data_IF_833534684301
#
_entry.id   IF_833534684301
#
_cell.length_a   1.000
_cell.length_b   1.000
_cell.length_c   1.000
_cell.angle_alpha   90.00
_cell.angle_beta   90.00
_cell.angle_gamma   90.00
#
_symmetry.space_group_name_H-M   'P 1'
#
loop_
_entity.id
_entity.type
_entity.pdbx_description
1 polymer ?
#
# COMPACT_ATOMS: atom_id res chain seq x y z
N UNK A 1 0.62 -2.10 -12.95
CA UNK A 1 0.81 -1.52 -12.02
C UNK A 1 1.08 -0.21 -11.78
N UNK A 2 0.38 0.14 -10.46
CA UNK A 2 0.05 0.92 -9.64
C UNK A 2 0.69 2.70 -9.97
N UNK A 3 0.06 3.29 -10.48
CA UNK A 3 0.61 4.69 -11.26
C UNK A 3 1.34 5.39 -9.86
N UNK A 4 0.84 5.09 -8.55
CA UNK A 4 1.36 5.84 -8.11
C UNK A 4 2.39 5.39 -7.11
N UNK A 5 2.93 4.08 -7.72
CA UNK A 5 4.34 3.49 -6.81
C UNK A 5 5.05 3.30 -8.12
N UNK A 6 4.82 3.31 -9.66
CA UNK A 6 5.69 3.67 -10.55
C UNK A 6 6.99 4.71 -10.70
N UNK A 7 7.14 6.00 -10.06
CA UNK A 7 7.93 6.78 -9.93
C UNK A 7 8.09 7.45 -9.13
N UNK A 8 8.82 8.85 -9.37
CA UNK A 8 8.93 9.71 -7.80
C UNK A 8 7.78 10.77 -7.72
N UNK A 9 6.77 10.43 -9.09
CA UNK A 9 5.51 11.31 -9.20
C UNK A 9 5.00 11.32 -8.14
N UNK A 10 4.03 10.07 -7.34
CA UNK A 10 3.57 9.43 -5.92
C UNK A 10 4.17 10.22 -4.96
N UNK A 11 5.73 10.53 -4.86
CA UNK A 11 6.33 10.94 -3.82
C UNK A 11 6.46 12.56 -4.14
N UNK A 12 6.78 13.48 -5.57
CA UNK A 12 6.59 14.42 -5.48
C UNK A 12 5.18 15.20 -5.33
N UNK A 13 3.78 14.19 -5.50
CA UNK A 13 2.47 14.64 -5.06
C UNK A 13 2.60 14.61 -3.32
N UNK A 14 2.61 13.45 -2.65
CA UNK A 14 3.19 13.52 -1.30
C UNK A 14 3.50 14.68 -0.85
N UNK A 15 4.91 14.99 -1.17
CA UNK A 15 5.72 16.24 -0.76
C UNK A 15 5.29 17.29 -1.00
N UNK A 16 4.97 17.97 -2.01
CA UNK A 16 3.73 19.12 -2.44
C UNK A 16 2.19 19.17 -1.42
N UNK A 17 1.92 18.01 -1.14
CA UNK A 17 0.78 18.02 0.19
C UNK A 17 1.37 18.11 1.33
N UNK A 18 3.04 17.51 1.28
CA UNK A 18 3.64 17.71 3.08
C UNK A 18 3.45 19.35 3.58
N UNK A 19 3.85 20.45 1.92
CA UNK A 19 4.43 21.34 2.43
C UNK A 19 3.36 22.11 2.67
N UNK A 20 2.43 21.87 1.79
CA UNK A 20 0.91 22.06 1.83
C UNK A 20 0.35 22.10 2.79
N UNK A 21 0.42 21.33 3.90
CA UNK A 21 -0.02 20.54 5.46
C UNK A 21 0.64 21.50 6.16
N UNK A 22 2.15 21.52 5.86
CA UNK A 22 2.92 22.68 7.16
C UNK A 22 2.57 24.04 6.91
N UNK A 23 2.50 24.49 5.80
CA UNK A 23 1.65 26.15 5.86
C UNK A 23 0.80 26.06 6.24
N UNK A 24 -0.47 25.19 5.91
CA UNK A 24 -2.00 25.07 6.48
C UNK A 24 -1.99 24.92 8.39
N UNK A 25 -1.05 24.37 8.95
CA UNK A 25 -1.13 24.01 10.09
C UNK A 25 0.39 24.13 11.02
N UNK A 26 0.53 25.32 11.49
CA UNK A 26 1.52 25.78 12.18
C UNK A 26 1.80 24.95 13.69
N UNK A 27 1.02 23.47 13.76
CA UNK A 27 1.44 23.24 15.25
C UNK A 27 1.35 21.47 14.71
N UNK A 28 1.98 20.82 14.31
CA UNK A 28 1.79 19.12 13.78
C UNK A 28 3.71 19.08 13.89
N UNK A 29 4.38 19.36 14.45
CA UNK A 29 6.17 18.94 14.53
C UNK A 29 5.92 17.75 14.71
N UNK A 30 6.30 16.59 14.13
CA UNK A 30 6.73 15.85 14.72
C UNK A 30 6.49 14.29 13.71
N UNK A 31 5.52 14.24 12.84
CA UNK A 31 5.56 12.73 11.85
C UNK A 31 5.95 12.36 10.79
N UNK A 32 6.55 13.76 10.06
CA UNK A 32 6.99 13.76 8.60
C UNK A 32 8.35 14.21 8.45
N UNK A 33 9.33 13.19 8.86
CA UNK A 33 10.59 14.13 8.95
C UNK A 33 11.29 13.89 7.64
N UNK A 34 11.76 14.32 6.81
CA UNK A 34 12.29 14.23 5.45
C UNK A 34 13.99 14.28 5.89
N UNK A 35 14.61 13.17 5.77
CA UNK A 35 16.11 13.20 5.87
C UNK A 35 17.08 13.83 5.09
N UNK A 36 16.75 14.92 4.57
CA UNK A 36 17.22 15.95 3.78
C UNK A 36 17.28 17.52 4.35
N UNK A 37 17.02 18.50 5.12
CA UNK A 37 17.37 19.38 5.89
C UNK A 37 18.41 19.88 5.69
N UNK A 38 19.15 20.33 4.33
CA UNK A 38 20.29 21.32 4.12
C UNK A 38 19.58 22.27 3.17
N UNK A 39 20.29 23.47 4.14
CA UNK A 39 19.57 25.34 4.19
C UNK A 39 19.43 25.25 2.19
N UNK A 40 18.46 26.31 2.18
CA UNK A 40 18.19 27.10 0.62
C UNK A 40 19.33 26.86 -0.32
N UNK A 41 19.07 27.02 -1.26
CA UNK A 41 19.52 27.48 -3.10
C UNK A 41 18.33 27.16 -3.87
N UNK A 42 17.93 27.80 -4.91
CA UNK A 42 17.55 27.67 -5.86
C UNK A 42 17.75 26.62 -6.75
N UNK A 43 17.79 25.19 -6.56
CA UNK A 43 18.07 24.26 -7.45
C UNK A 43 17.12 24.19 -8.75
N UNK A 44 17.09 24.25 -9.87
CA UNK A 44 16.16 24.11 -10.74
C UNK A 44 16.49 22.33 -10.48
N UNK A 45 15.13 21.89 -10.28
CA UNK A 45 15.00 20.34 -10.75
C UNK A 45 15.74 19.27 -11.08
N UNK A 46 16.54 18.99 -11.32
CA UNK A 46 17.23 17.77 -11.81
C UNK A 46 16.73 16.50 -12.11
N UNK A 47 15.74 16.46 -12.03
CA UNK A 47 15.22 15.08 -11.63
C UNK A 47 14.65 14.31 -12.80
N UNK A 48 15.36 13.22 -12.95
CA UNK A 48 15.47 12.93 -14.39
C UNK A 48 13.74 12.54 -14.55
N UNK A 49 13.33 12.72 -15.89
CA UNK A 49 11.54 12.33 -16.40
C UNK A 49 11.73 11.35 -17.22
N UNK A 50 11.65 9.74 -16.04
CA UNK A 50 11.86 8.43 -16.25
C UNK A 50 10.03 8.55 -16.85
N UNK A 51 9.69 8.69 -17.91
CA UNK A 51 8.38 8.27 -18.45
C UNK A 51 8.93 7.12 -19.46
N UNK A 52 8.62 6.15 -18.36
CA UNK A 52 8.37 4.67 -19.36
C UNK A 52 7.80 3.89 -18.40
N UNK A 53 7.20 2.79 -19.00
CA UNK A 53 6.46 1.31 -18.68
C UNK A 53 7.06 0.36 -17.19
N UNK A 54 8.50 0.96 -16.69
CA UNK A 54 9.22 0.59 -15.97
C UNK A 54 10.12 1.76 -15.62
N UNK A 55 10.20 1.88 -14.05
CA UNK A 55 11.23 2.57 -13.72
C UNK A 55 12.33 1.96 -13.09
N UNK A 56 13.29 1.64 -13.17
CA UNK A 56 14.81 1.17 -12.23
C UNK A 56 14.55 1.71 -10.75
N UNK A 57 13.44 1.91 -10.27
CA UNK A 57 13.44 2.31 -8.93
C UNK A 57 13.05 1.15 -8.45
N UNK A 58 14.05 1.16 -7.41
CA UNK A 58 14.30 -0.31 -6.06
C UNK A 58 13.05 -0.38 -5.25
N UNK A 59 12.65 1.18 -4.85
CA UNK A 59 11.46 1.54 -4.29
C UNK A 59 11.62 0.92 -2.43
N UNK A 60 10.93 1.43 -2.12
CA UNK A 60 11.57 1.16 -0.19
C UNK A 60 11.30 -1.02 -0.15
N UNK A 61 11.91 -1.14 0.52
CA UNK A 61 12.31 -2.78 1.01
C UNK A 61 11.25 -2.96 2.10
N UNK A 62 10.93 -1.64 2.84
CA UNK A 62 9.76 -1.91 3.82
C UNK A 62 8.47 -2.13 3.38
N UNK A 63 7.77 -2.50 3.97
CA UNK A 63 6.22 -3.01 3.99
C UNK A 63 5.27 -2.17 5.15
N UNK A 64 4.14 -2.27 4.72
CA UNK A 64 2.72 -2.09 5.29
C UNK A 64 1.72 -2.66 5.20
N UNK A 65 0.71 -3.07 6.31
CA UNK A 65 -0.95 -3.24 5.39
C UNK A 65 -1.55 -2.25 5.88
N UNK A 66 -2.64 -2.44 5.24
CA UNK A 66 -3.63 -0.96 5.13
C UNK A 66 -4.63 -1.80 5.14
N UNK A 67 -5.49 -1.04 6.34
CA UNK A 67 -7.10 -1.74 6.69
C UNK A 67 -7.74 -0.22 6.56
N UNK A 68 -8.74 0.51 5.53
CA UNK A 68 -9.30 1.45 5.40
C UNK A 68 -10.28 1.32 5.49
N UNK A 69 -11.39 2.21 6.72
CA UNK A 69 -12.59 1.83 6.15
C UNK A 69 -13.08 3.63 6.02
N UNK A 70 -13.94 3.87 4.75
CA UNK A 70 -14.90 5.06 4.44
C UNK A 70 -16.14 5.09 4.52
N UNK A 71 -16.30 5.98 5.61
CA UNK A 71 -17.94 6.45 5.46
C UNK A 71 -18.25 7.35 4.19
N UNK A 72 -19.59 7.27 3.82
CA UNK A 72 -19.95 7.95 2.88
C UNK A 72 -21.65 8.08 2.71
N UNK A 73 -22.63 9.06 3.08
CA UNK A 73 -23.56 8.77 3.21
C UNK A 73 -24.24 7.37 4.53
N UNK A 74 -24.82 6.92 3.96
CA UNK A 74 -25.03 5.38 4.29
C UNK A 74 -24.54 4.12 4.40
N UNK A 75 -23.15 4.53 3.16
CA UNK A 75 -22.37 3.39 3.16
C UNK A 75 -21.49 3.66 3.76
N UNK A 76 -20.37 2.07 4.08
CA UNK A 76 -19.33 2.20 4.44
C UNK A 76 -18.37 0.94 3.47
N UNK A 77 -17.48 1.38 3.00
CA UNK A 77 -16.53 1.16 2.40
C UNK A 77 -15.69 0.56 3.09
N UNK A 78 -14.87 -0.84 3.13
CA UNK A 78 -13.70 -1.40 3.83
C UNK A 78 -13.23 -2.06 2.69
N UNK A 79 -11.40 -1.16 2.29
CA UNK A 79 -10.76 -2.14 1.82
C UNK A 79 -9.48 -2.29 2.49
N UNK A 80 -8.55 -3.84 2.37
CA UNK A 80 -7.63 -4.45 3.51
C UNK A 80 -6.87 -5.04 2.33
N UNK A 81 -5.55 -3.88 2.77
CA UNK A 81 -4.58 -5.24 1.97
C UNK A 81 -3.44 -5.34 3.18
N UNK A 82 -3.40 -6.83 3.55
CA UNK A 82 -2.63 -7.10 4.56
C UNK A 82 -3.33 -8.08 5.43
N UNK A 83 -2.97 -8.22 7.01
CA UNK A 83 -3.33 -9.33 7.81
C UNK A 83 -4.23 -8.05 8.81
N UNK A 84 -3.86 -7.03 8.85
CA UNK A 84 -4.98 -6.13 9.70
C UNK A 84 -6.11 -6.31 9.35
N UNK A 85 -7.37 -6.17 10.26
CA UNK A 85 -8.89 -6.27 10.04
C UNK A 85 -9.32 -5.73 10.89
N UNK A 86 -10.76 -5.36 9.90
CA UNK A 86 -12.00 -4.25 10.12
C UNK A 86 -12.97 -5.27 10.39
N UNK A 87 -13.69 -5.03 11.38
CA UNK A 87 -15.22 -5.57 12.10
C UNK A 87 -16.23 -4.21 12.66
N UNK A 88 -17.19 -4.63 12.27
CA UNK A 88 -18.64 -4.03 12.52
C UNK A 88 -19.18 -4.97 13.91
N UNK A 89 -19.62 -4.03 14.74
CA UNK A 89 -20.92 -4.43 15.71
C UNK A 89 -22.00 -3.64 14.97
N UNK A 90 -22.99 -4.97 15.09
CA UNK A 90 -24.14 -4.76 14.99
C UNK A 90 -25.03 -5.81 15.81
N UNK A 91 -26.13 -4.74 16.50
CA UNK A 91 -27.15 -5.17 17.39
C UNK A 91 -26.41 -5.98 18.79
N UNK A 92 -25.12 -5.52 18.91
CA UNK A 92 -24.39 -6.24 20.24
C UNK A 92 -23.35 -7.37 19.72
N UNK A 93 -23.38 -8.00 18.12
CA UNK A 93 -22.61 -9.02 17.60
C UNK A 93 -21.81 -8.34 16.39
N UNK A 94 -20.60 -9.28 16.30
CA UNK A 94 -19.49 -8.83 15.53
C UNK A 94 -19.42 -9.28 14.19
N UNK A 95 -19.54 -8.09 13.53
CA UNK A 95 -19.71 -9.20 12.31
C UNK A 95 -17.78 -8.22 11.36
N UNK A 96 -17.32 -9.34 10.13
CA UNK A 96 -16.00 -9.31 9.82
C UNK A 96 -16.46 -8.43 8.41
N UNK A 97 -15.32 -7.58 8.25
CA UNK A 97 -15.65 -6.47 7.22
C UNK A 97 -14.84 -6.55 6.30
N UNK A 98 -13.74 -7.41 6.62
CA UNK A 98 -12.40 -7.97 5.83
C UNK A 98 -12.13 -9.03 6.03
N UNK A 99 -10.93 -9.03 4.80
CA UNK A 99 -10.29 -10.78 5.16
C UNK A 99 -8.98 -10.75 5.07
N UNK A 100 -8.41 -11.41 6.27
CA UNK A 100 -6.79 -10.93 6.54
C UNK A 100 -5.88 -12.10 5.40
N UNK A 101 -5.10 -11.25 4.45
CA UNK A 101 -4.72 -11.78 3.35
C UNK A 101 -3.21 -12.68 4.15
N UNK A 102 -3.34 -14.18 4.22
CA UNK A 102 -2.37 -14.89 4.83
C UNK A 102 -1.77 -15.69 3.75
N UNK A 103 -0.58 -16.29 3.72
CA UNK A 103 -0.07 -17.07 2.92
C UNK A 103 -0.37 -18.38 2.95
N UNK A 104 -1.63 -19.44 3.86
CA UNK A 104 -2.39 -20.19 3.70
C UNK A 104 -3.75 -20.16 2.82
N UNK A 105 -3.93 -18.93 1.98
CA UNK A 105 -5.26 -18.63 1.91
C UNK A 105 -4.89 -19.36 0.53
N UNK A 106 -6.03 -20.08 -0.61
CA UNK A 106 -5.62 -20.20 -1.55
C UNK A 106 -5.76 -19.46 -2.83
N UNK A 107 -6.54 -18.72 -3.08
CA UNK A 107 -6.46 -17.21 -4.06
C UNK A 107 -4.99 -16.70 -3.93
N UNK A 108 -4.56 -16.54 -2.47
CA UNK A 108 -3.08 -16.02 -2.57
C UNK A 108 -2.46 -17.03 -2.96
N UNK A 109 -2.02 -18.30 -2.63
CA UNK A 109 -0.93 -19.05 -2.91
C UNK A 109 -0.86 -19.32 -4.20
N UNK A 110 -2.23 -19.33 -5.21
CA UNK A 110 -2.29 -19.47 -6.22
C UNK A 110 -1.60 -18.15 -7.24
N UNK A 111 -1.79 -17.34 -6.90
CA UNK A 111 -1.41 -15.49 -6.96
C UNK A 111 0.21 -15.73 -7.22
N UNK A 112 0.32 -15.94 -5.57
CA UNK A 112 2.06 -16.32 -5.93
C UNK A 112 2.78 -17.13 -6.32
N UNK A 113 2.48 -18.55 -7.10
CA UNK A 113 2.58 -19.55 -7.19
C UNK A 113 2.96 -19.25 -9.10
N UNK A 114 1.79 -18.32 -9.45
CA UNK A 114 1.45 -18.08 -11.08
C UNK A 114 3.05 -16.84 -10.80
N UNK A 115 2.99 -16.24 -9.87
CA UNK A 115 4.15 -14.89 -9.80
C UNK A 115 5.65 -15.38 -10.05
N UNK A 116 5.51 -16.67 -9.63
CA UNK A 116 7.00 -17.00 -9.42
C UNK A 116 7.47 -17.97 -8.25
N UNK A 117 6.61 -17.30 -7.32
CA UNK A 117 7.29 -17.16 -5.64
C UNK A 117 6.70 -18.90 -5.32
N UNK A 118 7.33 -19.02 -3.71
CA UNK A 118 6.66 -20.18 -3.13
C UNK A 118 6.38 -19.69 -2.03
N UNK A 119 5.48 -21.11 -0.90
CA UNK A 119 5.66 -20.61 0.17
C UNK A 119 6.53 -21.49 1.07
N UNK A 120 7.35 -21.43 2.01
CA UNK A 120 7.78 -21.99 3.21
C UNK A 120 7.73 -21.51 4.69
N UNK A 121 7.37 -22.59 5.23
CA UNK A 121 6.98 -22.84 6.90
C UNK A 121 6.38 -21.52 6.77
N UNK A 122 5.03 -20.98 6.29
CA UNK A 122 3.95 -20.59 6.33
C UNK A 122 4.34 -18.99 5.63
N UNK A 123 5.79 -18.80 4.95
CA UNK A 123 6.33 -17.19 4.98
C UNK A 123 6.57 -17.48 3.76
N UNK A 124 5.96 -16.51 2.82
CA UNK A 124 6.34 -15.69 1.22
C UNK A 124 7.44 -15.89 0.58
N UNK A 125 8.29 -16.73 -0.13
CA UNK A 125 9.72 -16.88 -0.68
C UNK A 125 10.59 -17.10 0.53
N UNK A 126 10.07 -17.81 1.96
CA UNK A 126 10.67 -17.39 3.48
C UNK A 126 10.95 -16.36 4.16
N UNK A 127 10.26 -15.15 3.62
CA UNK A 127 10.69 -14.19 4.66
C UNK A 127 9.58 -13.80 4.71
N UNK A 128 7.87 -13.59 4.03
CA UNK A 128 7.24 -12.68 4.50
C UNK A 128 6.14 -13.35 5.24
N UNK A 129 5.78 -12.90 6.41
CA UNK A 129 4.26 -14.04 6.53
C UNK A 129 3.18 -13.34 6.19
N UNK A 130 2.94 -12.54 5.24
CA UNK A 130 1.76 -11.93 4.63
C UNK A 130 1.45 -11.82 3.32
N UNK A 131 0.76 -11.45 2.84
CA UNK A 131 0.58 -12.04 0.99
C UNK A 131 0.30 -10.57 0.55
N UNK A 132 -0.24 -9.60 1.23
CA UNK A 132 -0.44 -8.17 0.63
C UNK A 132 -0.18 -7.53 1.22
N UNK A 133 0.45 -6.12 0.94
CA UNK A 133 1.02 -4.45 1.65
C UNK A 133 1.22 -3.85 0.39
N UNK A 134 1.34 -2.87 1.47
CA UNK A 134 1.79 -1.03 0.37
C UNK A 134 3.38 -1.58 0.36
N UNK A 135 4.54 -0.99 -0.01
CA UNK A 135 5.76 -1.14 0.33
C UNK A 135 6.43 -2.37 0.01
N UNK A 136 7.46 -3.00 0.18
CA UNK A 136 7.76 -4.49 0.10
C UNK A 136 8.14 -4.29 -1.46
N UNK A 137 9.05 -3.94 -2.44
CA UNK A 137 9.09 -3.75 -3.51
C UNK A 137 10.35 -4.59 -4.31
N UNK A 138 10.93 -5.58 -3.16
CA UNK A 138 11.70 -6.63 -3.90
C UNK A 138 10.49 -7.60 -4.60
N UNK A 139 9.39 -7.73 -3.78
CA UNK A 139 8.40 -9.21 -3.93
C UNK A 139 7.61 -8.34 -5.27
N UNK A 140 7.93 -7.29 -5.91
CA UNK A 140 7.32 -6.64 -6.88
C UNK A 140 8.24 -6.24 -8.35
N UNK A 141 9.25 -7.11 -8.58
CA UNK A 141 9.64 -6.61 -9.70
C UNK A 141 10.04 -7.49 -10.45
N UNK A 142 8.87 -8.08 -10.63
CA UNK A 142 8.35 -8.86 -12.41
C UNK A 142 7.65 -8.47 -12.99
N UNK A 143 8.21 -7.75 -13.92
CA UNK A 143 8.18 -6.73 -15.43
C UNK A 143 7.34 -7.53 -16.12
N UNK A 144 6.93 -8.61 -16.48
CA UNK A 144 6.05 -9.49 -17.30
C UNK A 144 4.48 -9.67 -16.50
N UNK A 145 4.61 -8.95 -15.01
CA UNK A 145 3.31 -8.78 -14.10
C UNK A 145 2.96 -7.50 -14.06
N UNK A 146 1.57 -7.31 -14.23
CA UNK A 146 0.92 -6.01 -14.07
C UNK A 146 0.99 -6.41 -11.93
N UNK A 147 0.63 -5.14 -11.13
CA UNK A 147 0.79 -4.76 -10.06
C UNK A 147 0.02 -5.63 -8.86
N UNK A 148 -1.21 -5.98 -9.25
CA UNK A 148 -2.38 -6.80 -8.76
C UNK A 148 -1.84 -8.25 -8.91
N UNK A 149 -0.56 -9.00 -9.65
CA UNK A 149 -0.57 -10.24 -9.65
C UNK A 149 0.88 -10.53 -9.18
N UNK A 150 1.88 -9.40 -8.88
CA UNK A 150 2.89 -9.45 -8.18
C UNK A 150 2.78 -10.80 -7.09
N UNK A 151 4.09 -10.89 -6.28
CA UNK A 151 4.28 -12.14 -5.57
C UNK A 151 3.84 -11.99 -4.11
N UNK A 152 3.59 -10.25 -3.66
CA UNK A 152 3.37 -9.71 -2.69
C UNK A 152 2.58 -8.48 -3.75
N UNK A 153 1.06 -8.06 -3.10
CA UNK A 153 0.59 -6.73 -4.04
C UNK A 153 -0.43 -5.96 -2.49
N UNK A 154 -0.40 -4.33 -3.27
CA UNK A 154 -1.11 -3.77 -3.09
C UNK A 154 -2.27 -3.48 -2.91
N UNK A 155 -2.73 -4.34 -4.03
CA UNK A 155 -4.54 -4.38 -4.53
C UNK A 155 -5.41 -4.83 -3.15
N UNK A 156 -5.92 -4.34 -2.80
CA UNK A 156 -6.85 -4.19 -1.97
C UNK A 156 -8.10 -5.36 -2.03
N UNK A 157 -8.83 -5.64 -1.18
CA UNK A 157 -10.31 -6.37 -0.90
C UNK A 157 -11.15 -5.08 -1.11
N UNK A 158 -11.91 -5.07 -1.46
CA UNK A 158 -13.40 -3.97 -1.08
C UNK A 158 -14.46 -4.53 -1.23
N UNK A 159 -14.87 -4.45 0.20
CA UNK A 159 -16.50 -4.59 1.04
C UNK A 159 -17.14 -3.31 1.34
N UNK A 160 -18.50 -3.63 0.84
CA UNK A 160 -19.10 -2.52 0.98
C UNK A 160 -20.70 -2.82 1.84
N UNK A 161 -21.10 -2.27 2.51
CA UNK A 161 -21.60 -2.41 3.66
C UNK A 161 -23.16 -1.04 3.71
N UNK A 162 -24.26 -1.22 3.98
CA UNK A 162 -25.15 -0.21 4.35
C UNK A 162 -25.32 -0.09 5.43
N UNK A 163 -25.36 1.20 6.04
CA UNK A 163 -25.34 1.39 7.62
C UNK A 163 -26.77 1.93 7.53
N UNK A 164 -27.28 0.89 8.14
CA UNK A 164 -28.76 1.12 8.83
C UNK A 164 -28.70 1.41 10.37
N UNK A 165 -29.00 2.53 9.95
CA UNK A 165 -29.59 3.58 11.60
C UNK A 165 -30.41 2.45 12.28
#
# INVERSE_FOLDING_TARGET
MDEMMRGQRGWRELSILGDKINKFSGMIEGLIWSPRSSNGISRADDWAFEEGPHSDFAGPTSGSTACVAVIRNNQLLVGNAGDSRCVISRKGQAYNLSRDHKPDLEIEKERISKAGGFIHAGRVNGSLNLTRAIGDMEFKQNKFLPAEKQVVTANPDINTVSLSM
#
